data_IF_276596477456
#
_entry.id   IF_276596477456
#
_cell.length_a   1.000
_cell.length_b   1.000
_cell.length_c   1.000
_cell.angle_alpha   90.00
_cell.angle_beta   90.00
_cell.angle_gamma   90.00
#
_symmetry.space_group_name_H-M   'P 1'
#
loop_
_entity.id
_entity.type
_entity.pdbx_description
1 polymer ?
#
# COMPACT_ATOMS: atom_id res chain seq x y z
N UNK A 1 6.99 -13.53 10.13
CA UNK A 1 6.33 -12.94 11.08
C UNK A 1 5.40 -12.53 10.51
N UNK A 2 5.20 -11.94 9.33
CA UNK A 2 4.58 -11.08 8.25
C UNK A 2 3.29 -12.39 7.47
N UNK A 3 4.13 -13.76 7.34
CA UNK A 3 2.88 -14.14 6.47
C UNK A 3 1.83 -14.85 7.27
N UNK A 4 1.65 -14.67 8.22
CA UNK A 4 0.19 -15.36 9.28
C UNK A 4 -0.73 -14.08 8.99
N UNK A 5 -0.76 -12.83 9.15
CA UNK A 5 -2.04 -11.99 9.19
C UNK A 5 -3.00 -12.05 8.15
N UNK A 6 -2.76 -12.32 6.48
CA UNK A 6 -3.86 -12.10 6.13
C UNK A 6 -4.72 -13.77 5.48
N UNK A 7 -4.63 -14.41 6.40
CA UNK A 7 -5.71 -15.90 6.17
C UNK A 7 -6.80 -15.55 7.15
N UNK A 8 -7.17 -14.21 7.11
CA UNK A 8 -8.66 -14.23 7.96
C UNK A 8 -9.75 -13.71 6.69
N UNK A 9 -9.05 -13.34 5.48
CA UNK A 9 -9.99 -12.90 4.25
C UNK A 9 -9.92 -11.86 4.16
N UNK A 10 -8.80 -11.20 4.48
CA UNK A 10 -8.21 -9.48 4.05
C UNK A 10 -8.07 -9.52 2.41
N UNK A 11 -8.46 -8.84 1.70
CA UNK A 11 -8.36 -8.50 0.18
C UNK A 11 -7.29 -7.66 0.43
N UNK A 12 -6.75 -6.91 1.13
CA UNK A 12 -5.45 -6.03 1.19
C UNK A 12 -4.85 -6.26 2.63
N UNK A 13 -3.28 -5.96 2.41
CA UNK A 13 -2.11 -5.76 3.73
C UNK A 13 -1.83 -4.38 3.41
N UNK A 14 -2.37 -3.30 4.51
CA UNK A 14 -1.41 -2.33 4.05
C UNK A 14 -0.33 -1.62 5.38
N UNK A 15 0.63 -1.51 4.61
CA UNK A 15 1.67 -1.52 5.69
C UNK A 15 2.66 -0.15 5.12
N UNK A 16 3.66 -0.04 5.99
CA UNK A 16 4.71 1.65 6.13
C UNK A 16 6.03 1.18 6.34
N UNK A 17 6.62 2.21 7.10
CA UNK A 17 7.71 2.19 7.84
C UNK A 17 8.87 2.65 6.77
N UNK A 18 9.02 1.92 5.73
CA UNK A 18 10.20 1.94 4.30
C UNK A 18 10.06 2.95 3.75
N UNK A 19 9.30 3.96 3.87
CA UNK A 19 8.58 5.14 2.78
C UNK A 19 9.07 5.27 1.59
N UNK A 20 8.83 4.01 1.07
CA UNK A 20 8.53 3.48 0.01
C UNK A 20 7.56 2.70 -0.53
N UNK A 21 6.72 3.45 -2.02
CA UNK A 21 5.69 2.71 -2.56
C UNK A 21 5.96 1.05 -2.63
N UNK A 22 5.04 0.62 -2.67
CA UNK A 22 5.22 -0.98 -2.64
C UNK A 22 3.74 -1.16 -3.28
N UNK A 23 3.55 -1.91 -4.03
CA UNK A 23 2.10 -2.59 -5.05
C UNK A 23 1.81 -3.77 -5.11
N UNK A 24 1.66 -4.58 -4.56
CA UNK A 24 1.89 -6.29 -5.60
C UNK A 24 1.06 -7.07 -5.25
N UNK A 25 0.25 -8.04 -5.69
CA UNK A 25 -0.99 -9.41 -5.27
C UNK A 25 -0.05 -10.50 -5.20
N UNK A 26 -0.28 -10.84 -3.83
CA UNK A 26 0.83 -12.32 -3.15
C UNK A 26 -0.87 -13.00 -2.75
N UNK A 27 -0.49 -14.47 -3.77
CA UNK A 27 -1.79 -15.29 -3.17
C UNK A 27 -3.32 -14.29 -2.92
N UNK A 28 -3.69 -13.80 -3.91
CA UNK A 28 -5.17 -12.82 -4.40
C UNK A 28 -5.05 -12.18 -3.19
N UNK A 29 -4.32 -11.13 -2.12
CA UNK A 29 -4.24 -9.93 -1.73
C UNK A 29 -2.77 -8.96 -2.07
N UNK A 30 -3.47 -7.60 -1.93
CA UNK A 30 -2.78 -6.60 -2.13
C UNK A 30 -2.28 -6.26 -1.03
N UNK A 31 -0.68 -6.59 -1.20
CA UNK A 31 -0.02 -5.99 -0.33
C UNK A 31 0.77 -4.96 -1.02
N UNK A 32 -0.01 -3.60 0.03
CA UNK A 32 0.59 -2.42 -0.32
C UNK A 32 1.37 -1.08 0.52
N UNK A 33 1.92 -0.35 0.71
CA UNK A 33 2.39 0.59 1.04
C UNK A 33 2.51 1.98 0.31
N UNK A 34 1.92 2.88 0.65
CA UNK A 34 1.51 4.18 0.42
C UNK A 34 2.83 5.34 0.06
N UNK A 35 4.01 4.79 0.62
CA UNK A 35 5.24 5.49 0.85
C UNK A 35 5.10 6.52 2.02
N UNK A 36 5.23 8.01 1.59
CA UNK A 36 5.39 8.64 2.99
C UNK A 36 4.71 10.16 2.65
N UNK A 37 4.00 10.73 3.24
CA UNK A 37 3.21 11.88 3.05
C UNK A 37 3.97 13.21 3.70
N UNK A 38 4.83 12.72 4.88
CA UNK A 38 5.22 13.81 5.83
C UNK A 38 6.10 14.95 5.21
N UNK A 39 6.97 16.05 5.82
CA UNK A 39 7.57 16.88 5.51
C UNK A 39 8.31 16.22 4.58
N UNK A 40 8.62 17.07 3.63
CA UNK A 40 10.06 16.94 2.41
C UNK A 40 11.21 16.51 3.86
N UNK A 41 11.98 16.06 3.28
CA UNK A 41 13.05 15.13 4.02
C UNK A 41 14.40 14.87 2.02
N UNK A 42 15.43 14.97 3.02
CA UNK A 42 16.50 14.99 1.14
C UNK A 42 16.35 13.53 0.96
N UNK A 43 16.68 13.15 -0.20
CA UNK A 43 16.20 11.53 -0.88
C UNK A 43 14.96 10.99 -0.34
N UNK A 44 13.93 11.46 0.32
CA UNK A 44 12.29 10.94 0.01
C UNK A 44 11.39 11.66 -1.15
N UNK A 45 11.11 10.16 -1.63
CA UNK A 45 10.23 10.54 -2.80
C UNK A 45 8.76 10.72 -1.92
N UNK A 46 7.68 11.51 -2.08
CA UNK A 46 6.60 11.76 -0.90
C UNK A 46 5.54 11.42 -2.06
N UNK A 47 4.65 10.74 -1.09
CA UNK A 47 3.45 10.09 -1.77
C UNK A 47 2.23 9.60 -0.59
N UNK A 48 1.36 10.00 -1.81
CA UNK A 48 0.03 8.96 -0.60
C UNK A 48 -0.96 8.05 -1.99
N UNK A 49 -1.84 7.64 -1.64
CA UNK A 49 -2.93 6.95 -2.48
C UNK A 49 -3.47 6.42 -2.14
N UNK A 50 -4.74 6.33 -3.25
CA UNK A 50 -6.23 6.16 -2.92
C UNK A 50 -6.45 4.81 -3.47
N UNK A 51 -7.72 3.58 -2.72
CA UNK A 51 -7.43 2.30 -3.04
C UNK A 51 -9.03 3.23 -3.47
N UNK A 52 -9.51 2.77 -4.83
CA UNK A 52 -11.24 2.86 -5.14
C UNK A 52 -10.96 1.12 -4.94
N UNK A 53 -12.28 1.19 -4.51
CA UNK A 53 -13.17 -0.45 -4.22
C UNK A 53 -14.27 -0.28 -5.60
N UNK A 54 -14.53 -1.39 -6.27
CA UNK A 54 -15.05 -1.23 -7.96
C UNK A 54 -15.55 -3.01 -7.71
N UNK A 55 -17.07 -2.94 -7.56
CA UNK A 55 -17.25 -4.38 -7.31
C UNK A 55 -16.81 -5.45 -6.50
N UNK A 56 -15.99 -4.79 -5.69
CA UNK A 56 -15.16 -6.14 -5.26
C UNK A 56 -13.87 -6.20 -5.35
N UNK A 57 -13.20 -5.35 -6.54
CA UNK A 57 -11.86 -4.91 -6.94
C UNK A 57 -11.61 -3.90 -6.12
N UNK A 58 -9.98 -4.07 -5.52
CA UNK A 58 -9.39 -3.46 -5.25
C UNK A 58 -8.45 -2.38 -6.15
N UNK A 59 -8.22 -1.04 -6.51
CA UNK A 59 -7.96 -0.23 -7.55
C UNK A 59 -7.16 0.78 -7.12
N UNK A 60 -5.37 0.58 -7.14
CA UNK A 60 -4.97 1.13 -6.16
C UNK A 60 -4.43 2.37 -7.15
N UNK A 61 -4.20 3.82 -6.65
CA UNK A 61 -3.47 4.67 -7.61
C UNK A 61 -2.49 5.24 -6.66
N UNK A 62 -1.27 5.89 -6.84
CA UNK A 62 -0.15 6.73 -6.19
C UNK A 62 -0.75 7.85 -6.84
N UNK A 63 -0.45 8.68 -5.50
CA UNK A 63 -0.29 10.17 -5.55
C UNK A 63 0.81 10.93 -5.11
N UNK A 64 1.77 11.95 -5.77
CA UNK A 64 3.04 12.59 -6.15
C UNK A 64 2.68 13.51 -4.85
N UNK A 65 3.08 13.60 -4.34
CA UNK A 65 3.73 15.27 -3.34
C UNK A 65 4.37 16.25 -2.94
#
# INVERSE_FOLDING_TARGET
MAQRLWKNGARALVFGHSHRRYSEVHDGVLFFNPGYSGKPKLNLVRSAAIIEIRGGELVPQFIDL
#
